data_IF_420707124081
#
_entry.id   IF_420707124081
#
_cell.length_a   1.000
_cell.length_b   1.000
_cell.length_c   1.000
_cell.angle_alpha   90.00
_cell.angle_beta   90.00
_cell.angle_gamma   90.00
#
_symmetry.space_group_name_H-M   'P 1'
#
loop_
_entity.id
_entity.type
_entity.pdbx_description
1 polymer ?
#
# COMPACT_ATOMS: atom_id res chain seq x y z
N UNK A 1 -11.28 -21.83 -2.87
CA UNK A 1 -10.58 -20.10 -3.85
C UNK A 1 -9.74 -19.94 -3.59
N UNK A 2 -8.88 -19.21 -4.15
CA UNK A 2 -7.42 -18.56 -3.82
C UNK A 2 -7.45 -17.08 -3.38
N UNK A 3 -7.07 -16.76 -2.54
CA UNK A 3 -7.44 -15.46 -2.08
C UNK A 3 -5.66 -14.81 -1.56
N UNK A 4 -5.47 -13.45 -2.45
CA UNK A 4 -3.97 -13.36 -1.86
C UNK A 4 -4.43 -12.00 -1.11
N UNK A 5 -3.47 -11.72 -0.30
CA UNK A 5 -3.88 -10.12 0.81
C UNK A 5 -2.40 -9.54 0.07
N UNK A 6 -2.36 -8.71 0.09
CA UNK A 6 -1.64 -7.34 -0.01
C UNK A 6 -2.07 -6.60 0.69
N UNK A 7 -0.38 -6.30 1.06
CA UNK A 7 -0.44 -5.25 1.77
C UNK A 7 -0.01 -3.96 1.13
N UNK A 8 0.27 -2.41 1.54
CA UNK A 8 0.11 -1.42 0.62
C UNK A 8 2.05 -1.44 0.68
N UNK A 9 2.88 -1.05 -0.51
CA UNK A 9 3.89 -1.26 -0.70
C UNK A 9 4.76 0.25 0.19
N UNK A 10 3.77 0.69 0.86
CA UNK A 10 4.42 2.12 1.59
C UNK A 10 4.21 2.05 3.09
N UNK A 11 3.76 0.66 3.63
CA UNK A 11 3.19 -0.13 4.72
C UNK A 11 4.59 -0.28 5.50
N UNK A 12 4.38 0.40 6.79
CA UNK A 12 5.51 0.57 7.76
C UNK A 12 6.27 -1.47 7.82
N UNK A 13 7.45 -1.15 7.22
CA UNK A 13 8.47 -2.20 7.31
C UNK A 13 9.33 -3.13 8.45
N UNK A 14 8.88 -2.21 9.79
CA UNK A 14 9.74 -2.51 11.15
C UNK A 14 8.62 -2.60 12.06
N UNK A 15 7.05 -2.91 11.60
CA UNK A 15 5.98 -3.93 12.20
C UNK A 15 5.73 -4.43 11.52
N UNK A 16 4.74 -5.78 11.98
CA UNK A 16 3.96 -6.57 11.17
C UNK A 16 2.38 -5.96 11.23
N UNK A 17 2.12 -6.16 9.64
CA UNK A 17 0.74 -5.67 9.67
C UNK A 17 -0.34 -6.22 10.31
N UNK A 18 -1.42 -5.42 11.34
CA UNK A 18 -1.94 -5.82 11.92
C UNK A 18 -3.29 -5.98 10.98
N UNK A 19 -4.08 -5.34 10.49
CA UNK A 19 -4.54 -5.27 9.06
C UNK A 19 -4.47 -6.62 8.19
N UNK A 20 -3.13 -6.65 8.04
CA UNK A 20 -3.38 -8.63 7.28
C UNK A 20 -3.58 -9.59 8.20
N UNK A 21 -3.25 -9.72 9.20
CA UNK A 21 -3.01 -10.39 10.43
C UNK A 21 -4.80 -10.82 11.00
N UNK A 22 -5.21 -9.84 10.73
CA UNK A 22 -6.46 -10.12 11.43
C UNK A 22 -7.42 -10.19 10.25
N UNK A 23 -7.52 -9.59 8.76
CA UNK A 23 -7.94 -10.23 7.49
C UNK A 23 -7.51 -11.99 7.43
N UNK A 24 -6.27 -12.22 7.45
CA UNK A 24 -5.82 -13.93 7.60
C UNK A 24 -6.96 -14.31 8.74
N UNK A 25 -6.79 -14.48 9.72
CA UNK A 25 -7.81 -14.57 10.48
C UNK A 25 -9.58 -14.87 10.19
N UNK A 26 -9.77 -13.83 9.67
CA UNK A 26 -11.39 -13.92 9.83
C UNK A 26 -11.50 -14.46 8.45
N UNK A 27 -11.06 -14.48 6.92
CA UNK A 27 -10.71 -15.51 5.97
C UNK A 27 -10.90 -16.85 6.08
N UNK A 28 -9.60 -17.18 6.76
CA UNK A 28 -9.63 -18.28 7.63
C UNK A 28 -10.85 -18.74 8.05
N UNK A 29 -11.28 -18.38 8.74
CA UNK A 29 -12.46 -18.96 10.10
C UNK A 29 -13.45 -18.79 9.03
N UNK A 30 -14.29 -17.59 8.42
CA UNK A 30 -15.28 -18.00 7.70
C UNK A 30 -14.87 -18.85 6.48
N UNK A 31 -13.22 -19.04 5.79
CA UNK A 31 -13.25 -19.93 4.59
C UNK A 31 -12.75 -20.81 4.31
N UNK A 32 -12.74 -21.88 5.38
CA UNK A 32 -11.64 -22.71 5.85
C UNK A 32 -11.10 -23.59 4.65
N UNK A 33 -12.14 -23.89 4.11
CA UNK A 33 -11.59 -24.60 2.13
C UNK A 33 -10.98 -24.00 1.58
N UNK A 34 -10.65 -22.53 1.62
CA UNK A 34 -9.93 -21.79 0.47
C UNK A 34 -8.62 -21.61 1.00
N UNK A 35 -7.79 -21.24 -0.09
CA UNK A 35 -6.24 -20.83 0.25
C UNK A 35 -5.88 -19.22 0.70
N UNK A 36 -5.82 -18.95 1.39
CA UNK A 36 -5.01 -17.75 2.22
C UNK A 36 -3.82 -17.52 1.88
N UNK A 37 -3.07 -16.78 1.02
CA UNK A 37 -1.49 -16.52 0.94
C UNK A 37 -1.06 -14.88 1.30
N UNK A 38 -0.18 -14.20 1.10
CA UNK A 38 0.06 -13.29 1.88
C UNK A 38 1.12 -12.19 0.86
N UNK A 39 1.06 -11.16 0.67
CA UNK A 39 1.91 -10.69 -0.18
C UNK A 39 2.20 -9.23 0.70
N UNK A 40 3.31 -9.22 1.47
CA UNK A 40 4.23 -8.40 2.29
C UNK A 40 4.66 -6.77 0.94
N UNK A 41 3.89 -6.43 0.78
CA UNK A 41 4.59 -5.08 -0.79
C UNK A 41 5.11 -4.29 -0.33
N UNK A 42 5.43 -3.75 1.13
CA UNK A 42 6.84 -3.06 1.79
C UNK A 42 8.05 -3.93 2.02
N UNK A 43 7.64 -4.76 2.22
CA UNK A 43 9.18 -6.00 1.90
C UNK A 43 9.84 -6.07 0.34
N UNK A 44 8.81 -6.16 -0.72
CA UNK A 44 9.12 -6.40 -1.86
C UNK A 44 9.83 -5.04 -2.20
N UNK A 45 8.85 -3.88 -1.92
CA UNK A 45 9.60 -2.83 -2.34
C UNK A 45 10.91 -2.09 -2.08
N UNK A 46 11.09 -2.88 -0.67
CA UNK A 46 12.65 -1.86 -0.15
C UNK A 46 13.87 -3.22 -0.66
N UNK A 47 13.20 -4.26 -0.83
CA UNK A 47 14.04 -5.22 -1.88
C UNK A 47 14.46 -4.63 -3.27
N UNK A 48 13.62 -4.19 -3.72
CA UNK A 48 13.57 -3.66 -5.39
C UNK A 48 14.09 -2.76 -5.15
N UNK A 49 14.38 -1.80 -4.37
CA UNK A 49 14.42 -0.35 -4.45
C UNK A 49 16.58 -0.33 -3.80
N UNK A 50 16.36 -1.41 -3.12
CA UNK A 50 18.02 -2.11 -3.16
C UNK A 50 18.91 -2.09 -4.14
N UNK A 51 18.03 -3.54 -4.73
CA UNK A 51 18.58 -3.76 -6.05
C UNK A 51 18.51 -2.94 -7.05
N UNK A 52 17.64 -2.22 -7.31
CA UNK A 52 17.66 -1.44 -8.80
C UNK A 52 17.83 -0.10 -8.53
N UNK A 53 17.94 0.79 -7.35
CA UNK A 53 19.12 1.82 -7.00
C UNK A 53 20.58 1.86 -7.05
N UNK A 54 21.18 0.01 -7.23
CA UNK A 54 22.81 -0.09 -7.05
C UNK A 54 23.23 0.64 -5.62
N UNK A 55 21.51 0.05 -4.24
CA UNK A 55 22.04 0.25 -2.88
C UNK A 55 22.00 1.51 -2.35
N UNK A 56 21.71 2.58 -3.47
CA UNK A 56 21.47 3.71 -3.06
C UNK A 56 20.25 4.61 -2.09
N UNK A 57 19.09 3.68 -2.31
CA UNK A 57 18.31 3.54 -1.63
C UNK A 57 17.96 2.19 -0.89
N UNK A 58 17.82 2.69 0.60
CA UNK A 58 17.59 1.83 1.60
C UNK A 58 16.63 1.29 2.20
N UNK A 59 16.43 0.10 3.00
CA UNK A 59 15.28 0.00 3.90
C UNK A 59 15.14 1.01 5.02
N UNK A 60 15.92 2.12 5.18
CA UNK A 60 15.39 2.89 6.15
C UNK A 60 15.40 4.45 5.41
N UNK A 61 15.31 4.21 4.48
CA UNK A 61 14.26 5.35 2.69
C UNK A 61 13.17 4.85 3.57
N UNK A 62 12.64 3.70 3.51
CA UNK A 62 11.67 3.39 3.00
C UNK A 62 10.61 3.88 4.17
N UNK A 63 11.39 2.89 5.58
CA UNK A 63 10.63 3.80 6.92
C UNK A 63 10.74 5.27 7.32
N UNK A 64 11.65 5.81 6.34
CA UNK A 64 11.85 7.64 6.41
C UNK A 64 9.98 8.01 5.36
N UNK A 65 9.88 7.34 4.85
CA UNK A 65 8.61 7.76 3.39
C UNK A 65 7.79 7.16 4.28
N UNK A 66 7.38 5.85 4.92
CA UNK A 66 6.22 5.28 4.86
C UNK A 66 5.99 5.38 6.40
N UNK A 67 6.74 5.28 7.29
CA UNK A 67 6.12 5.41 8.81
C UNK A 67 6.59 6.94 9.51
N UNK A 68 7.66 7.29 8.84
CA UNK A 68 8.07 8.62 9.83
C UNK A 68 7.42 10.11 9.03
N UNK A 69 7.09 9.55 7.56
CA UNK A 69 6.18 10.69 6.81
C UNK A 69 4.75 10.17 6.79
N UNK A 70 4.13 9.37 7.25
CA UNK A 70 2.76 8.63 7.40
C UNK A 70 1.79 9.73 7.27
N UNK A 71 1.64 11.16 8.31
CA UNK A 71 1.08 12.03 8.62
C UNK A 71 1.10 13.01 7.07
N UNK A 72 2.22 13.16 6.63
CA UNK A 72 2.67 14.08 4.98
C UNK A 72 2.19 12.80 3.80
N UNK A 73 1.61 11.62 4.01
CA UNK A 73 1.05 10.86 3.06
C UNK A 73 2.39 10.67 1.83
N UNK A 74 3.41 10.97 2.38
CA UNK A 74 4.82 10.63 1.30
C UNK A 74 4.75 9.29 0.95
N UNK A 75 4.18 7.91 1.45
CA UNK A 75 4.00 7.03 0.48
C UNK A 75 3.19 6.82 -0.52
N UNK A 76 2.13 7.66 0.00
CA UNK A 76 0.71 7.93 -1.29
C UNK A 76 1.37 8.33 -2.56
N UNK A 77 2.00 9.48 -2.08
CA UNK A 77 2.73 10.35 -3.27
C UNK A 77 3.66 9.60 -3.80
N UNK A 78 4.67 8.56 -3.47
CA UNK A 78 5.48 7.83 -4.20
C UNK A 78 5.06 7.50 -5.35
N UNK A 79 3.32 6.48 -5.01
CA UNK A 79 2.57 5.48 -6.32
C UNK A 79 1.66 6.36 -6.96
N UNK A 80 1.28 7.69 -6.47
CA UNK A 80 -0.13 8.04 -7.16
C UNK A 80 0.29 8.24 -8.45
N UNK A 81 1.51 8.49 -9.12
CA UNK A 81 1.70 8.78 -10.52
C UNK A 81 1.14 7.81 -11.56
N UNK A 82 1.37 6.29 -10.63
CA UNK A 82 1.28 4.83 -11.34
C UNK A 82 -0.50 4.92 -11.74
N UNK A 83 -1.09 5.52 -10.46
CA UNK A 83 -2.59 5.49 -10.91
C UNK A 83 -3.41 6.24 -11.55
N UNK A 84 -2.72 7.45 -12.49
CA UNK A 84 -3.01 8.34 -13.64
C UNK A 84 -2.34 8.04 -14.77
N UNK A 85 -0.97 6.93 -15.00
CA UNK A 85 -0.44 6.28 -16.14
C UNK A 85 0.48 8.22 -16.60
N UNK A 86 0.58 9.08 -15.84
CA UNK A 86 1.50 9.92 -15.15
C UNK A 86 2.48 9.99 -14.46
N UNK A 87 3.61 10.09 -14.91
CA UNK A 87 5.07 10.43 -14.16
C UNK A 87 5.00 11.58 -13.11
N UNK A 88 4.44 12.70 -14.19
CA UNK A 88 4.51 14.13 -13.54
C UNK A 88 3.39 14.42 -12.67
N UNK A 89 2.27 13.06 -12.82
CA UNK A 89 1.13 13.72 -12.07
C UNK A 89 0.95 13.95 -10.48
N UNK A 90 0.89 14.76 -10.10
CA UNK A 90 1.13 15.40 -8.71
C UNK A 90 2.28 15.57 -7.95
N UNK A 91 2.94 15.84 -8.94
CA UNK A 91 4.84 16.61 -8.33
C UNK A 91 4.55 17.66 -8.06
N UNK A 92 3.52 18.68 -8.28
CA UNK A 92 3.64 20.70 -8.19
C UNK A 92 3.07 20.29 -6.38
N UNK A 93 1.97 19.61 -6.18
CA UNK A 93 1.63 19.32 -5.10
C UNK A 93 2.64 19.42 -3.94
N UNK A 94 3.46 17.86 -4.10
CA UNK A 94 4.06 18.07 -2.96
C UNK A 94 5.36 18.92 -2.56
N UNK A 95 5.39 19.61 -3.94
CA UNK A 95 6.86 20.63 -3.82
C UNK A 95 6.61 21.93 -2.87
N UNK A 96 4.97 22.01 -3.37
CA UNK A 96 4.05 23.33 -2.89
C UNK A 96 3.81 23.02 -1.18
N UNK A 97 3.64 21.75 -0.78
CA UNK A 97 3.43 21.35 0.77
C UNK A 97 4.57 21.55 1.05
N UNK A 98 5.74 20.78 0.87
CA UNK A 98 7.12 20.79 1.22
C UNK A 98 7.36 22.41 1.28
N UNK A 99 7.38 22.99 0.29
CA UNK A 99 7.79 24.93 0.38
C UNK A 99 6.87 25.51 2.03
N UNK A 100 5.51 24.89 1.71
CA UNK A 100 4.81 25.52 2.64
C UNK A 100 4.81 24.96 4.38
N UNK A 101 6.17 24.15 4.23
CA UNK A 101 5.90 23.31 5.58
C UNK A 101 7.54 23.21 5.91
N UNK A 102 7.92 22.62 6.84
CA UNK A 102 9.12 21.82 7.00
C UNK A 102 9.20 20.62 7.12
N UNK A 103 8.39 20.32 5.46
CA UNK A 103 8.97 18.88 4.98
C UNK A 103 9.56 17.97 4.34
N UNK A 104 10.70 17.28 3.95
CA UNK A 104 11.19 16.87 3.83
C UNK A 104 10.83 15.44 2.63
N UNK A 105 11.20 15.85 1.19
CA UNK A 105 10.12 15.05 0.47
C UNK A 105 11.03 14.62 -0.33
N UNK A 106 12.45 15.16 -0.40
CA UNK A 106 13.35 14.58 -1.75
C UNK A 106 13.56 12.74 -1.79
N UNK A 107 13.36 12.18 -0.55
CA UNK A 107 13.54 10.59 -0.64
C UNK A 107 12.25 10.18 -1.76
N UNK A 108 11.23 10.89 -1.34
CA UNK A 108 10.00 10.18 -1.96
C UNK A 108 10.03 10.31 -3.29
N UNK A 109 10.29 11.47 -3.55
CA UNK A 109 10.60 12.09 -5.34
C UNK A 109 11.89 11.25 -5.84
N UNK A 110 12.77 10.70 -4.51
CA UNK A 110 13.80 9.53 -4.90
C UNK A 110 13.60 8.75 -5.48
N UNK A 111 12.01 8.05 -4.65
CA UNK A 111 11.65 7.13 -5.14
C UNK A 111 10.60 6.70 -6.21
N UNK A 112 9.92 7.59 -6.44
CA UNK A 112 8.95 7.66 -7.81
C UNK A 112 9.22 7.16 -9.05
N UNK A 113 10.24 7.52 -9.53
CA UNK A 113 10.83 7.22 -10.70
C UNK A 113 10.83 5.25 -11.31
N UNK A 114 11.00 4.90 -9.50
CA UNK A 114 10.85 3.25 -9.51
C UNK A 114 9.57 2.48 -9.41
N UNK A 115 8.36 3.00 -9.38
CA UNK A 115 7.09 2.81 -8.93
C UNK A 115 6.61 2.11 -9.97
N UNK A 116 5.94 3.11 -11.22
CA UNK A 116 5.89 1.85 -12.64
C UNK A 116 6.10 0.50 -12.52
N UNK A 117 7.33 0.02 -12.44
CA UNK A 117 8.15 -1.03 -12.70
C UNK A 117 7.89 -1.96 -11.80
N UNK A 118 8.14 -1.27 -10.25
CA UNK A 118 7.71 -2.14 -9.44
C UNK A 118 6.34 -1.98 -9.20
N UNK A 119 5.46 -2.04 -9.73
CA UNK A 119 3.71 -2.10 -9.54
C UNK A 119 3.26 -3.34 -10.75
N UNK A 120 4.28 -2.81 -11.86
CA UNK A 120 4.13 -3.94 -13.05
C UNK A 120 4.34 -5.54 -12.83
N UNK A 121 5.65 -5.30 -11.85
CA UNK A 121 6.25 -6.50 -11.54
C UNK A 121 5.20 -7.38 -10.24
N UNK A 122 4.92 -6.58 -9.48
CA UNK A 122 4.02 -6.71 -8.71
C UNK A 122 2.37 -7.17 -8.84
N UNK A 123 2.13 -6.64 -10.42
CA UNK A 123 0.74 -7.10 -10.75
C UNK A 123 0.99 -8.88 -11.27
N UNK A 124 2.03 -8.75 -12.08
CA UNK A 124 2.55 -9.78 -12.60
C UNK A 124 2.64 -11.08 -11.72
N UNK A 125 3.25 -10.86 -10.72
CA UNK A 125 3.43 -12.48 -9.39
C UNK A 125 2.36 -12.15 -8.84
N UNK A 126 1.47 -11.47 -8.16
CA UNK A 126 0.36 -11.42 -7.72
C UNK A 126 -0.41 -12.54 -8.48
N UNK A 127 -1.07 -12.02 -9.86
CA UNK A 127 -1.89 -12.73 -10.81
C UNK A 127 -1.18 -13.90 -11.43
N UNK A 128 -0.04 -14.20 -11.06
CA UNK A 128 0.23 -15.65 -11.74
C UNK A 128 0.25 -16.55 -9.90
N UNK A 129 0.00 -16.42 -9.32
CA UNK A 129 -0.63 -17.32 -7.79
C UNK A 129 -2.04 -17.24 -8.25
N UNK A 130 -2.71 -17.18 -9.38
CA UNK A 130 -3.83 -17.33 -9.87
C UNK A 130 -4.99 -17.23 -8.93
N UNK A 131 -5.25 -16.07 -8.07
CA UNK A 131 -6.43 -15.27 -7.39
C UNK A 131 -7.54 -15.73 -7.69
N UNK A 132 -8.40 -16.11 -7.44
CA UNK A 132 -9.88 -15.98 -8.14
C UNK A 132 -10.63 -14.52 -8.27
N UNK A 133 -10.12 -13.85 -9.27
CA UNK A 133 -10.94 -12.68 -10.23
C UNK A 133 -12.42 -12.83 -9.81
N UNK A 134 -13.07 -12.30 -8.66
CA UNK A 134 -14.23 -11.99 -8.82
C UNK A 134 -14.80 -10.56 -8.69
N UNK A 135 -14.92 -10.40 -9.79
CA UNK A 135 -14.99 -8.77 -11.09
C UNK A 135 -16.58 -8.28 -10.07
N UNK A 136 -16.92 -8.32 -8.65
CA UNK A 136 -17.49 -7.68 -8.01
C UNK A 136 -17.38 -6.76 -6.66
N UNK A 137 -15.87 -6.26 -6.89
CA UNK A 137 -15.32 -5.54 -5.61
C UNK A 137 -15.34 -3.67 -5.96
N UNK A 138 -16.17 -3.69 -6.78
CA UNK A 138 -16.66 -1.67 -6.60
C UNK A 138 -18.26 -2.04 -5.96
N UNK A 139 -18.63 -2.98 -5.48
CA UNK A 139 -20.21 -2.56 -5.10
C UNK A 139 -19.77 -2.83 -3.05
N UNK A 140 -19.25 -3.27 -2.52
CA UNK A 140 -18.62 -3.92 -1.28
C UNK A 140 -18.84 -2.74 -0.37
N UNK A 141 -17.87 -1.83 -1.21
CA UNK A 141 -17.70 -0.93 0.30
C UNK A 141 -18.35 0.12 1.40
N UNK A 142 -19.31 0.34 0.12
CA UNK A 142 -20.57 1.00 0.36
C UNK A 142 -21.48 0.26 1.43
N UNK A 143 -21.45 -1.23 1.92
CA UNK A 143 -22.42 -1.12 2.70
C UNK A 143 -21.85 -1.54 3.96
N UNK A 144 -20.37 -1.23 4.34
CA UNK A 144 -19.69 -1.30 5.96
C UNK A 144 -20.05 0.12 6.45
N UNK A 145 -20.55 0.82 5.44
CA UNK A 145 -21.05 2.43 6.21
C UNK A 145 -22.48 2.50 6.53
N UNK A 146 -23.32 1.34 5.63
CA UNK A 146 -24.86 1.78 6.28
C UNK A 146 -24.94 0.58 7.67
N UNK A 147 -24.03 -0.44 7.78
CA UNK A 147 -24.53 -1.27 9.05
C UNK A 147 -23.26 -1.00 10.16
N UNK A 148 -22.80 0.66 10.43
CA UNK A 148 -22.22 1.70 11.42
C UNK A 148 -23.49 2.72 11.89
N UNK A 149 -24.51 2.98 11.36
CA UNK A 149 -25.25 3.53 11.91
C UNK A 149 -26.81 3.14 12.52
N UNK A 150 -26.95 1.85 12.57
CA UNK A 150 -27.37 1.00 13.35
C UNK A 150 -26.72 1.10 15.26
N UNK A 151 -25.82 1.35 15.39
CA UNK A 151 -25.23 1.28 17.00
C UNK A 151 -25.88 3.01 17.36
N UNK A 152 -27.14 2.76 17.84
CA UNK A 152 -27.49 3.74 18.61
C UNK A 152 -26.82 4.67 19.69
N UNK A 153 -27.06 5.69 20.43
CA UNK A 153 -26.02 6.45 21.22
C UNK A 153 -25.87 5.96 22.40
N UNK A 154 -25.10 5.05 22.98
CA UNK A 154 -24.44 4.94 24.21
C UNK A 154 -25.01 6.54 25.25
N UNK A 155 -25.95 6.15 25.83
CA UNK A 155 -26.09 7.32 26.82
C UNK A 155 -24.82 7.01 27.78
N UNK A 156 -24.17 8.15 28.19
CA UNK A 156 -23.64 8.58 29.52
C UNK A 156 -24.54 8.23 31.10
#
# INVERSE_FOLDING_TARGET
MRVHLVTMPWHPIDLPSLQLGLLHRLVRQARPADEVTEFHGSLRWAEFLLDRSGGRLRPGDCVAVGSDAILHGLGDWVFSGVLYDDADWGTTRPRSYAAAGDVYIDTALAMRPYAPDFIAECATEVLAADPDERRHAAGSFTRLHGDLELLGPVRQ
#
